data_IF_699943764644
#
_entry.id   IF_699943764644
#
_cell.length_a   1.000
_cell.length_b   1.000
_cell.length_c   1.000
_cell.angle_alpha   90.00
_cell.angle_beta   90.00
_cell.angle_gamma   90.00
#
_symmetry.space_group_name_H-M   'P 1'
#
loop_
_entity.id
_entity.type
_entity.pdbx_description
1 polymer ?
#
# COMPACT_ATOMS: atom_id res chain seq x y z
N UNK A 1 53.16 25.02 -18.23
CA UNK A 1 52.89 25.08 -16.64
C UNK A 1 51.91 23.64 -17.09
N UNK A 2 52.68 22.46 -16.70
CA UNK A 2 52.18 21.15 -16.71
C UNK A 2 51.22 20.80 -15.83
N UNK A 3 49.87 20.06 -16.12
CA UNK A 3 48.93 19.94 -15.24
C UNK A 3 48.66 18.56 -15.42
N UNK A 4 49.32 17.30 -14.69
CA UNK A 4 49.05 16.03 -15.06
C UNK A 4 47.77 15.97 -14.30
N UNK A 5 46.80 15.16 -14.90
CA UNK A 5 45.77 14.49 -13.98
C UNK A 5 45.73 13.28 -14.09
N UNK A 6 45.93 12.28 -12.73
CA UNK A 6 46.15 10.74 -12.57
C UNK A 6 44.95 10.47 -13.00
N UNK A 7 44.05 9.42 -13.64
CA UNK A 7 42.98 9.05 -13.64
C UNK A 7 43.53 7.31 -12.82
N UNK A 8 42.58 7.23 -11.79
CA UNK A 8 42.81 5.95 -10.91
C UNK A 8 41.74 5.29 -11.76
N UNK A 9 42.70 4.06 -12.66
CA UNK A 9 41.63 3.31 -12.87
C UNK A 9 40.95 2.10 -11.78
N UNK A 10 40.33 1.84 -11.17
CA UNK A 10 39.18 0.63 -11.02
C UNK A 10 39.30 -0.38 -11.50
N UNK A 11 39.98 -1.37 -11.86
CA UNK A 11 40.03 -2.55 -12.93
C UNK A 11 38.98 -3.40 -11.69
N UNK A 12 37.41 -3.75 -12.13
CA UNK A 12 36.99 -5.03 -11.59
C UNK A 12 37.01 -6.27 -12.77
N UNK A 13 37.23 -7.32 -11.90
CA UNK A 13 37.62 -8.39 -12.65
C UNK A 13 36.50 -8.81 -13.35
N UNK A 14 36.38 -9.32 -14.60
CA UNK A 14 34.96 -10.07 -15.52
C UNK A 14 35.03 -11.29 -14.96
N UNK A 15 34.29 -11.72 -13.83
CA UNK A 15 34.45 -13.28 -14.16
C UNK A 15 33.19 -14.04 -14.78
N UNK A 16 33.83 -14.66 -15.93
CA UNK A 16 33.05 -14.92 -17.01
C UNK A 16 32.36 -16.11 -16.38
N UNK A 17 31.21 -15.96 -16.05
CA UNK A 17 30.57 -17.32 -15.76
C UNK A 17 29.73 -18.21 -17.59
N UNK A 18 30.39 -19.32 -17.35
CA UNK A 18 30.08 -20.06 -18.36
C UNK A 18 28.50 -20.61 -18.12
N UNK A 19 27.53 -20.63 -19.02
CA UNK A 19 26.41 -21.59 -19.03
C UNK A 19 26.25 -22.70 -19.04
N UNK A 20 25.38 -23.42 -18.02
CA UNK A 20 25.30 -24.64 -17.78
C UNK A 20 24.66 -25.07 -18.88
N UNK A 21 24.65 -26.14 -19.57
CA UNK A 21 23.22 -26.44 -20.74
C UNK A 21 22.25 -27.11 -20.17
N UNK A 22 21.46 -26.05 -20.62
CA UNK A 22 20.01 -26.79 -19.85
C UNK A 22 19.47 -28.05 -20.96
N UNK A 23 18.95 -29.33 -20.42
CA UNK A 23 18.88 -30.64 -20.96
C UNK A 23 17.39 -30.24 -21.57
N UNK A 24 17.43 -30.69 -22.81
CA UNK A 24 15.93 -30.64 -24.22
C UNK A 24 15.16 -31.78 -22.71
N UNK A 25 13.86 -30.82 -22.05
CA UNK A 25 12.88 -31.49 -21.77
C UNK A 25 11.78 -31.84 -22.86
N UNK A 26 11.91 -33.43 -22.71
CA UNK A 26 10.92 -34.58 -23.07
C UNK A 26 9.27 -33.88 -22.76
N UNK A 27 8.31 -34.16 -23.86
CA UNK A 27 7.11 -33.77 -23.74
C UNK A 27 6.46 -34.85 -23.01
N UNK A 28 6.25 -34.53 -21.23
CA UNK A 28 5.36 -35.52 -21.14
C UNK A 28 3.66 -35.10 -20.96
N UNK A 29 3.24 -35.74 -21.24
CA UNK A 29 1.48 -35.52 -21.68
C UNK A 29 0.72 -35.64 -19.87
N UNK A 30 0.84 -34.68 -19.12
CA UNK A 30 0.41 -34.63 -18.21
C UNK A 30 -1.28 -34.70 -18.40
N UNK A 31 -2.51 -35.68 -18.40
CA UNK A 31 -3.76 -35.84 -17.91
C UNK A 31 -3.81 -34.65 -16.65
N UNK A 32 -4.57 -34.35 -16.78
CA UNK A 32 -5.57 -33.24 -15.31
C UNK A 32 -6.72 -33.96 -15.11
N UNK A 33 -6.78 -34.61 -13.70
CA UNK A 33 -7.79 -35.34 -13.01
C UNK A 33 -8.83 -34.17 -13.11
N UNK A 34 -9.74 -34.42 -13.29
CA UNK A 34 -11.44 -33.67 -12.82
C UNK A 34 -11.26 -33.39 -11.76
N UNK A 35 -11.32 -32.09 -11.02
CA UNK A 35 -11.95 -31.47 -9.88
C UNK A 35 -12.86 -31.79 -9.58
N UNK A 36 -13.79 -32.78 -8.64
CA UNK A 36 -14.98 -32.82 -7.82
C UNK A 36 -15.80 -31.59 -7.25
N UNK A 37 -16.70 -31.47 -7.93
CA UNK A 37 -17.79 -30.35 -7.64
C UNK A 37 -18.13 -30.42 -6.56
N UNK A 38 -18.61 -29.52 -5.55
CA UNK A 38 -18.82 -29.71 -4.22
C UNK A 38 -20.41 -30.10 -4.17
N UNK A 39 -20.76 -30.48 -3.27
CA UNK A 39 -22.58 -30.66 -3.64
C UNK A 39 -23.02 -29.79 -2.66
N UNK A 40 -24.25 -29.25 -3.10
CA UNK A 40 -25.16 -28.27 -2.28
C UNK A 40 -25.27 -28.14 -1.28
N UNK A 41 -24.98 -27.23 -0.17
CA UNK A 41 -25.17 -26.77 1.14
C UNK A 41 -26.86 -27.03 1.45
N UNK A 42 -27.73 -28.07 1.78
CA UNK A 42 -28.46 -27.53 2.61
C UNK A 42 -28.60 -27.26 4.08
N UNK A 43 -29.00 -26.04 4.36
CA UNK A 43 -28.62 -25.28 5.54
C UNK A 43 -29.98 -25.72 6.66
N UNK A 44 -28.94 -25.95 7.45
CA UNK A 44 -29.45 -26.62 9.03
C UNK A 44 -30.49 -25.12 9.74
N UNK A 45 -31.67 -25.59 10.05
CA UNK A 45 -32.40 -25.17 10.91
C UNK A 45 -31.45 -24.34 12.19
N UNK A 46 -31.94 -23.00 12.33
CA UNK A 46 -31.59 -22.46 13.33
C UNK A 46 -32.08 -22.69 14.61
N UNK A 47 -31.70 -23.57 15.47
CA UNK A 47 -32.48 -23.76 16.86
C UNK A 47 -32.43 -22.56 17.69
N UNK A 48 -33.11 -21.86 18.05
CA UNK A 48 -32.58 -20.17 18.31
C UNK A 48 -32.87 -20.41 20.05
N UNK A 49 -32.55 -21.36 20.67
CA UNK A 49 -33.23 -21.44 22.08
C UNK A 49 -32.14 -21.84 23.15
N UNK A 50 -30.75 -22.15 22.64
CA UNK A 50 -29.62 -22.90 23.08
C UNK A 50 -28.91 -21.66 23.50
N UNK A 51 -28.88 -20.58 23.36
CA UNK A 51 -27.61 -19.16 22.90
C UNK A 51 -27.37 -18.50 24.52
N UNK A 52 -28.89 -18.78 25.27
CA UNK A 52 -28.66 -17.52 26.22
C UNK A 52 -27.79 -18.17 27.41
N UNK A 53 -27.81 -19.34 27.77
CA UNK A 53 -27.13 -19.90 29.04
C UNK A 53 -25.26 -19.81 28.79
N UNK A 54 -24.83 -19.93 27.66
CA UNK A 54 -23.68 -20.27 27.53
C UNK A 54 -22.47 -18.86 27.65
N UNK A 55 -23.15 -17.38 27.14
CA UNK A 55 -22.41 -16.44 26.89
C UNK A 55 -22.36 -15.90 28.48
N UNK A 56 -23.06 -16.00 29.40
CA UNK A 56 -23.25 -15.90 31.00
C UNK A 56 -21.84 -16.16 31.63
N UNK A 57 -21.64 -17.94 31.33
CA UNK A 57 -20.26 -18.37 31.75
C UNK A 57 -19.07 -18.02 31.42
N UNK A 58 -18.73 -17.90 29.76
CA UNK A 58 -17.91 -17.63 29.17
C UNK A 58 -17.97 -15.66 29.33
N UNK A 59 -18.17 -14.95 29.69
CA UNK A 59 -18.51 -13.88 30.62
C UNK A 59 -17.64 -13.53 31.70
N UNK A 60 -18.18 -14.66 32.21
CA UNK A 60 -17.88 -14.58 34.01
C UNK A 60 -16.14 -14.85 34.16
N UNK A 61 -15.64 -16.05 33.20
CA UNK A 61 -14.24 -16.48 33.05
C UNK A 61 -13.34 -15.61 32.39
N UNK A 62 -14.11 -14.73 31.47
CA UNK A 62 -13.08 -13.78 30.80
C UNK A 62 -12.97 -12.51 31.80
N UNK A 63 -13.75 -12.44 33.24
CA UNK A 63 -13.84 -11.53 33.90
C UNK A 63 -12.41 -11.58 35.08
N UNK A 64 -12.58 -13.00 35.41
CA UNK A 64 -11.59 -13.45 36.33
C UNK A 64 -9.70 -13.48 35.42
N UNK A 65 -9.91 -13.93 34.65
CA UNK A 65 -8.62 -13.96 33.65
C UNK A 65 -8.27 -12.43 34.11
N UNK A 66 -8.70 -11.67 33.20
CA UNK A 66 -8.69 -10.24 33.53
C UNK A 66 -8.06 -9.12 34.70
N UNK A 67 -8.80 -10.39 35.60
CA UNK A 67 -8.35 -9.40 37.47
C UNK A 67 -6.93 -10.10 37.80
N UNK A 68 -6.66 -11.13 37.36
CA UNK A 68 -5.51 -11.97 37.48
C UNK A 68 -4.42 -11.59 37.09
N UNK A 69 -4.54 -11.22 35.40
CA UNK A 69 -3.70 -10.62 35.16
C UNK A 69 -3.44 -9.21 35.25
N UNK A 70 -4.21 -8.33 35.63
CA UNK A 70 -4.08 -6.88 36.53
C UNK A 70 -3.37 -6.96 37.73
N UNK A 71 -3.13 -8.07 38.33
CA UNK A 71 -2.87 -8.02 39.87
C UNK A 71 -1.59 -8.97 39.40
N UNK A 72 -0.91 -9.45 38.64
CA UNK A 72 0.21 -9.87 38.36
C UNK A 72 1.17 -9.05 37.50
N UNK A 73 0.71 -7.97 36.94
CA UNK A 73 1.67 -6.91 36.24
C UNK A 73 1.67 -5.84 37.68
N UNK A 74 1.07 -5.44 38.81
CA UNK A 74 1.38 -5.04 39.91
C UNK A 74 2.27 -5.42 40.89
N UNK A 75 3.11 -6.61 40.80
CA UNK A 75 3.56 -7.11 42.28
C UNK A 75 5.13 -6.69 41.44
N UNK A 76 5.17 -7.00 40.05
CA UNK A 76 6.37 -7.27 39.91
C UNK A 76 7.24 -6.04 39.95
N UNK A 77 6.81 -4.37 39.58
CA UNK A 77 7.64 -3.05 39.93
C UNK A 77 7.30 -2.69 40.66
N UNK A 78 7.20 -3.38 42.13
CA UNK A 78 7.24 -2.92 43.59
C UNK A 78 8.67 -3.07 43.92
N UNK A 79 9.02 -4.38 43.46
CA UNK A 79 10.42 -4.86 44.14
C UNK A 79 11.90 -4.03 43.31
N UNK A 80 11.39 -3.09 42.00
CA UNK A 80 12.56 -2.54 41.21
C UNK A 80 12.66 -1.07 42.05
N UNK A 81 11.94 -0.28 43.20
CA UNK A 81 12.64 0.53 44.01
C UNK A 81 13.41 0.84 45.63
N UNK A 82 13.75 -0.41 45.89
CA UNK A 82 14.59 -0.51 46.82
C UNK A 82 15.54 -0.91 47.04
N UNK A 83 16.21 -0.54 45.55
CA UNK A 83 17.82 -0.32 45.51
C UNK A 83 18.59 1.07 45.66
N UNK A 84 18.25 2.10 45.57
CA UNK A 84 18.47 3.29 45.27
C UNK A 84 18.66 3.79 46.36
N UNK A 85 20.07 3.59 47.36
CA UNK A 85 19.87 4.50 48.34
C UNK A 85 21.65 4.45 48.82
N UNK A 86 21.63 5.91 48.63
CA UNK A 86 23.09 6.74 49.06
C UNK A 86 24.39 6.47 48.18
N UNK A 87 24.99 7.36 47.52
CA UNK A 87 26.50 7.56 47.56
C UNK A 87 27.61 7.91 48.35
N UNK A 88 28.30 6.87 49.14
CA UNK A 88 29.59 7.21 49.66
C UNK A 88 30.62 6.74 48.97
N UNK A 89 31.35 7.92 48.90
CA UNK A 89 32.69 8.76 48.32
C UNK A 89 33.95 7.58 48.99
N UNK A 90 34.66 7.16 48.72
CA UNK A 90 35.73 6.88 48.87
C UNK A 90 35.80 5.06 49.53
N UNK A 91 36.57 3.97 48.21
CA UNK A 91 37.44 3.24 48.64
C UNK A 91 37.55 2.26 47.28
N UNK A 92 38.76 1.82 47.12
CA UNK A 92 39.49 0.87 46.42
C UNK A 92 38.82 0.76 44.88
N UNK A 93 39.79 1.40 43.61
CA UNK A 93 40.50 0.72 42.80
C UNK A 93 40.17 -0.89 42.78
N UNK A 94 40.21 -1.41 41.38
CA UNK A 94 40.42 -2.83 41.01
C UNK A 94 38.91 -3.73 40.77
N UNK A 95 38.42 -3.21 39.83
CA UNK A 95 37.82 -4.20 38.68
C UNK A 95 38.10 -4.84 37.89
N UNK A 96 38.57 -5.92 37.54
CA UNK A 96 38.96 -5.97 36.29
C UNK A 96 38.16 -5.84 34.83
N UNK A 97 38.07 -5.29 33.82
CA UNK A 97 37.36 -5.27 32.71
C UNK A 97 37.49 -6.58 32.04
N UNK A 98 37.08 -7.42 32.74
CA UNK A 98 37.39 -8.66 32.07
C UNK A 98 35.74 -9.26 31.88
N UNK A 99 35.36 -9.53 32.98
CA UNK A 99 33.92 -10.25 33.04
C UNK A 99 32.50 -9.69 32.30
N UNK A 100 32.48 -8.74 31.36
CA UNK A 100 31.80 -8.06 30.83
C UNK A 100 31.87 -8.75 28.90
N UNK A 101 32.66 -9.51 28.85
CA UNK A 101 32.82 -10.02 27.60
C UNK A 101 32.09 -11.13 27.44
N UNK A 102 31.62 -11.75 28.71
CA UNK A 102 31.22 -13.27 28.54
C UNK A 102 29.72 -13.40 28.12
N UNK A 103 28.89 -12.24 27.91
CA UNK A 103 27.23 -12.33 27.51
C UNK A 103 27.08 -12.44 25.96
N UNK A 104 27.79 -12.37 25.20
CA UNK A 104 27.08 -12.05 24.09
C UNK A 104 27.50 -13.04 22.98
N UNK A 105 27.35 -14.47 22.56
CA UNK A 105 27.57 -15.27 21.81
C UNK A 105 26.41 -16.55 22.16
N UNK A 106 25.28 -16.44 23.16
CA UNK A 106 24.49 -17.59 22.66
C UNK A 106 23.72 -17.75 21.53
N UNK A 107 24.76 -18.27 20.41
CA UNK A 107 24.03 -18.76 19.37
C UNK A 107 22.82 -20.01 19.79
N UNK A 108 21.57 -19.63 19.70
CA UNK A 108 20.67 -20.66 20.37
C UNK A 108 20.19 -21.60 19.38
N UNK A 109 20.78 -22.33 18.74
CA UNK A 109 20.60 -22.89 17.42
C UNK A 109 19.55 -23.55 17.95
N UNK A 110 17.96 -23.41 17.27
CA UNK A 110 17.20 -23.69 17.29
C UNK A 110 16.90 -25.19 16.80
N UNK A 111 17.00 -26.48 17.28
CA UNK A 111 16.68 -27.41 16.73
C UNK A 111 15.12 -27.64 16.35
N UNK A 112 14.77 -27.72 14.54
CA UNK A 112 13.86 -27.39 14.07
C UNK A 112 13.07 -29.11 14.15
N UNK A 113 12.20 -29.37 14.93
CA UNK A 113 11.70 -30.81 14.87
C UNK A 113 10.96 -31.24 13.64
N UNK A 114 11.26 -31.60 12.75
CA UNK A 114 10.59 -32.53 11.50
C UNK A 114 9.76 -32.92 11.59
N UNK A 115 8.46 -32.94 11.71
CA UNK A 115 7.45 -34.51 11.55
C UNK A 115 7.41 -35.20 10.56
N UNK A 116 7.47 -36.17 9.87
CA UNK A 116 7.02 -36.73 8.77
C UNK A 116 5.47 -36.54 8.43
N UNK A 117 4.86 -35.73 7.36
CA UNK A 117 3.50 -35.19 6.55
C UNK A 117 3.26 -36.00 5.67
N UNK A 118 2.05 -36.34 5.57
CA UNK A 118 1.38 -36.60 4.01
C UNK A 118 1.30 -35.54 3.23
N UNK A 119 1.82 -35.94 1.88
CA UNK A 119 1.74 -34.59 1.13
C UNK A 119 0.32 -33.74 1.07
N UNK A 120 -1.00 -34.52 1.11
CA UNK A 120 -2.28 -34.10 1.65
C UNK A 120 -2.18 -32.92 2.69
N UNK A 121 -1.78 -33.51 3.84
CA UNK A 121 -1.50 -32.37 5.01
C UNK A 121 -0.90 -31.81 5.26
N UNK A 122 0.48 -31.71 4.39
CA UNK A 122 1.72 -31.00 3.73
C UNK A 122 0.76 -29.90 3.31
N UNK A 123 0.41 -29.78 2.32
CA UNK A 123 -0.72 -29.56 1.17
C UNK A 123 -1.72 -27.74 2.19
N UNK A 124 -2.47 -29.03 3.04
CA UNK A 124 -3.22 -28.02 4.06
C UNK A 124 -2.39 -27.61 5.00
N UNK A 125 -1.59 -27.55 5.59
CA UNK A 125 -0.52 -26.72 6.04
C UNK A 125 -0.33 -25.87 5.86
N UNK A 126 0.39 -25.77 4.63
CA UNK A 126 0.46 -24.51 3.64
C UNK A 126 -0.43 -23.55 3.40
N UNK A 127 -1.38 -23.84 2.59
CA UNK A 127 -3.00 -23.45 2.90
C UNK A 127 -3.31 -22.39 3.86
N UNK A 128 -3.56 -23.54 5.19
CA UNK A 128 -3.39 -22.60 6.30
C UNK A 128 -2.51 -21.52 6.66
N UNK A 129 -1.32 -21.60 6.51
CA UNK A 129 -0.24 -20.71 6.51
C UNK A 129 -0.55 -19.68 5.56
N UNK A 130 -0.86 -19.77 4.17
CA UNK A 130 -0.87 -18.68 3.70
C UNK A 130 -1.74 -17.83 3.85
N UNK A 131 -3.17 -18.01 4.13
CA UNK A 131 -4.38 -17.42 4.54
C UNK A 131 -4.13 -16.18 5.96
N UNK A 132 -2.68 -17.06 6.58
CA UNK A 132 -2.51 -16.14 8.15
C UNK A 132 -0.88 -15.16 7.67
N UNK A 133 -0.88 -15.25 6.34
CA UNK A 133 0.59 -13.92 5.85
C UNK A 133 0.04 -12.85 5.97
N UNK A 134 0.61 -11.91 7.25
CA UNK A 134 0.30 -10.67 6.44
C UNK A 134 0.50 -9.76 5.86
N UNK A 135 -0.32 -9.09 4.94
CA UNK A 135 0.12 -8.27 3.72
C UNK A 135 1.05 -7.07 4.51
N UNK A 136 2.34 -6.68 3.90
CA UNK A 136 3.56 -5.94 4.25
C UNK A 136 2.63 -4.25 4.00
N UNK A 137 2.94 -3.47 4.59
CA UNK A 137 1.91 -1.99 3.97
C UNK A 137 2.89 -1.47 3.37
N UNK A 138 2.02 -1.05 2.23
CA UNK A 138 2.23 -0.69 1.33
C UNK A 138 2.05 1.04 1.01
N UNK A 139 0.56 1.06 0.64
CA UNK A 139 0.60 2.72 0.54
C UNK A 139 0.93 3.74 1.70
N UNK A 140 0.13 2.94 2.68
CA UNK A 140 0.37 3.59 4.19
C UNK A 140 2.15 3.96 4.54
N UNK A 141 2.97 3.53 4.18
CA UNK A 141 4.39 3.76 4.58
C UNK A 141 4.90 4.31 3.35
N UNK A 142 4.83 4.42 2.05
CA UNK A 142 5.64 5.05 1.11
C UNK A 142 5.63 6.25 0.77
N UNK A 143 6.36 7.04 0.54
CA UNK A 143 6.68 8.41 0.48
C UNK A 143 5.98 9.07 -0.57
N UNK A 144 4.89 10.06 -0.63
CA UNK A 144 4.24 11.13 -1.40
C UNK A 144 4.91 11.88 -2.54
N UNK A 145 6.30 12.03 -2.17
CA UNK A 145 6.76 12.90 -3.17
C UNK A 145 7.59 11.75 -4.64
N UNK A 146 6.94 10.57 -4.68
CA UNK A 146 6.95 9.95 -5.48
C UNK A 146 6.46 9.68 -6.98
N UNK A 147 6.54 9.29 -8.25
CA UNK A 147 6.04 9.42 -9.60
C UNK A 147 4.82 8.50 -9.40
N UNK A 148 4.50 7.63 -8.79
CA UNK A 148 2.79 7.02 -8.52
C UNK A 148 2.07 7.98 -8.15
N UNK A 149 2.03 9.02 -7.47
CA UNK A 149 1.18 9.91 -6.71
C UNK A 149 0.45 11.14 -7.64
N UNK A 150 1.75 11.52 -8.32
CA UNK A 150 1.37 12.66 -9.16
C UNK A 150 1.40 12.26 -10.95
N UNK A 151 1.99 11.39 -10.86
CA UNK A 151 1.84 10.74 -12.70
C UNK A 151 1.25 9.70 -12.82
N UNK A 152 0.96 8.89 -12.07
CA UNK A 152 -0.24 7.49 -11.93
C UNK A 152 -1.39 8.25 -11.40
N UNK A 153 -1.65 8.27 -10.28
CA UNK A 153 -2.99 8.17 -9.65
C UNK A 153 -3.73 9.65 -10.01
N UNK A 154 -3.25 11.06 -9.97
CA UNK A 154 -3.63 11.86 -10.70
C UNK A 154 -4.18 11.62 -11.67
N UNK A 155 -3.64 10.84 -12.96
CA UNK A 155 -3.77 11.21 -14.15
C UNK A 155 -5.36 9.88 -14.22
N UNK A 156 -5.28 8.77 -13.32
CA UNK A 156 -6.27 8.46 -13.03
C UNK A 156 -7.76 9.18 -12.54
N UNK A 157 -7.33 9.75 -11.52
CA UNK A 157 -8.37 10.70 -10.63
C UNK A 157 -9.07 11.55 -11.64
N UNK A 158 -8.33 12.61 -12.57
CA UNK A 158 -8.63 13.30 -13.32
C UNK A 158 -9.78 12.60 -14.34
N UNK A 159 -9.18 11.93 -15.13
CA UNK A 159 -9.66 10.74 -15.69
C UNK A 159 -11.13 10.09 -15.82
N UNK A 160 -11.39 9.90 -14.35
CA UNK A 160 -12.87 9.24 -14.22
C UNK A 160 -13.26 10.42 -13.88
N UNK A 161 -12.85 11.62 -12.95
CA UNK A 161 -13.55 12.82 -12.96
C UNK A 161 -14.66 13.13 -14.53
N UNK A 162 -13.69 13.44 -15.61
CA UNK A 162 -13.85 14.03 -16.53
C UNK A 162 -14.93 12.53 -17.05
N UNK A 163 -14.53 11.42 -17.04
CA UNK A 163 -15.67 10.37 -17.88
C UNK A 163 -16.83 10.60 -16.62
N UNK A 164 -16.67 10.61 -15.76
CA UNK A 164 -18.08 10.30 -14.67
C UNK A 164 -18.64 11.62 -14.79
N UNK A 165 -18.24 13.06 -15.35
CA UNK A 165 -18.95 13.96 -15.51
C UNK A 165 -20.01 13.41 -17.08
N UNK A 166 -19.08 13.61 -17.99
CA UNK A 166 -19.70 12.70 -18.97
C UNK A 166 -20.79 11.71 -18.86
N UNK A 167 -20.50 11.10 -18.03
CA UNK A 167 -21.68 9.94 -18.33
C UNK A 167 -22.90 10.36 -17.72
N UNK A 168 -22.84 10.97 -16.84
CA UNK A 168 -23.86 11.90 -15.72
C UNK A 168 -24.39 12.98 -16.86
N UNK A 169 -23.83 13.20 -17.73
CA UNK A 169 -24.52 14.53 -18.35
C UNK A 169 -25.34 13.58 -19.80
N UNK A 170 -24.45 12.38 -20.14
CA UNK A 170 -25.19 11.97 -21.31
C UNK A 170 -26.30 11.00 -20.53
N UNK A 171 -26.14 10.45 -19.78
CA UNK A 171 -27.41 9.47 -19.01
C UNK A 171 -28.26 10.45 -19.00
N UNK A 172 -28.30 11.71 -18.41
CA UNK A 172 -29.01 12.45 -18.11
C UNK A 172 -29.95 13.28 -18.96
N UNK A 173 -29.39 13.05 -20.20
CA UNK A 173 -29.35 13.50 -21.24
C UNK A 173 -30.94 12.60 -22.06
N UNK A 174 -30.46 11.33 -21.54
CA UNK A 174 -31.64 9.92 -22.44
C UNK A 174 -32.45 9.93 -20.82
N UNK A 175 -32.57 10.00 -19.97
CA UNK A 175 -33.19 10.02 -18.55
C UNK A 175 -34.34 11.14 -18.96
N UNK A 176 -33.87 12.05 -19.46
CA UNK A 176 -34.83 13.56 -19.14
C UNK A 176 -35.90 13.40 -19.98
N UNK A 177 -36.45 13.17 -20.79
CA UNK A 177 -37.83 13.07 -21.51
C UNK A 177 -38.45 12.46 -21.20
N UNK A 178 -38.16 10.93 -20.00
CA UNK A 178 -38.96 10.20 -19.16
C UNK A 178 -39.63 11.17 -17.84
N UNK A 179 -38.85 12.08 -17.23
CA UNK A 179 -38.91 13.21 -16.26
C UNK A 179 -39.96 14.39 -16.84
N UNK A 180 -40.01 14.53 -17.89
CA UNK A 180 -40.51 16.03 -18.51
C UNK A 180 -38.83 16.89 -17.86
N UNK A 181 -37.98 16.74 -17.91
CA UNK A 181 -36.51 17.46 -17.92
C UNK A 181 -36.11 18.27 -19.02
N UNK A 182 -36.05 19.15 -18.63
CA UNK A 182 -35.08 20.13 -19.59
C UNK A 182 -33.80 19.77 -19.62
N UNK A 183 -33.03 18.96 -20.11
CA UNK A 183 -30.94 18.78 -20.31
C UNK A 183 -30.25 19.52 -21.81
N UNK A 184 -31.21 19.75 -22.44
CA UNK A 184 -30.50 20.59 -23.50
C UNK A 184 -29.28 21.60 -23.09
N UNK A 185 -28.81 21.55 -24.21
CA UNK A 185 -27.26 22.29 -23.68
C UNK A 185 -27.52 24.00 -23.37
N UNK A 186 -29.22 24.12 -24.13
CA UNK A 186 -29.58 25.80 -23.54
C UNK A 186 -30.10 25.66 -22.24
N UNK A 187 -30.63 24.83 -21.54
CA UNK A 187 -31.12 24.82 -20.39
C UNK A 187 -30.10 24.69 -19.44
N UNK A 188 -28.68 23.80 -19.30
CA UNK A 188 -27.96 23.94 -18.50
C UNK A 188 -26.99 25.12 -18.71
N UNK A 189 -26.85 25.66 -19.89
CA UNK A 189 -26.17 27.19 -19.85
C UNK A 189 -26.89 28.41 -19.25
N UNK A 190 -28.58 28.77 -19.17
CA UNK A 190 -29.49 29.24 -18.63
C UNK A 190 -29.01 28.90 -17.36
N UNK A 191 -29.33 27.46 -16.74
CA UNK A 191 -28.96 27.37 -15.81
C UNK A 191 -27.68 27.85 -14.61
N UNK A 192 -26.64 27.95 -15.35
CA UNK A 192 -25.57 28.17 -15.30
C UNK A 192 -25.11 30.16 -15.41
N UNK A 193 -26.05 30.32 -15.98
CA UNK A 193 -25.49 32.26 -16.10
C UNK A 193 -26.34 32.12 -14.85
N UNK A 194 -27.08 31.55 -14.50
CA UNK A 194 -27.88 32.16 -13.28
C UNK A 194 -27.22 32.68 -11.64
N UNK A 195 -26.40 31.32 -11.96
CA UNK A 195 -25.05 31.39 -10.48
C UNK A 195 -24.46 32.61 -9.72
N UNK A 196 -24.15 32.63 -8.90
CA UNK A 196 -23.41 33.69 -8.79
C UNK A 196 -21.75 33.46 -9.12
N UNK A 197 -20.85 34.43 -9.56
CA UNK A 197 -19.89 34.57 -9.92
C UNK A 197 -18.64 33.52 -9.39
N UNK A 198 -18.79 33.74 -8.06
CA UNK A 198 -17.86 32.65 -7.49
C UNK A 198 -18.11 30.86 -7.49
N UNK A 199 -19.24 30.60 -7.78
CA UNK A 199 -19.64 29.68 -8.37
C UNK A 199 -19.60 28.70 -9.17
N UNK A 200 -19.97 29.98 -10.42
CA UNK A 200 -19.19 29.77 -11.77
C UNK A 200 -17.69 29.76 -12.21
N UNK A 201 -17.24 30.62 -11.37
CA UNK A 201 -15.79 29.97 -11.36
C UNK A 201 -15.13 29.12 -10.86
N UNK A 202 -15.38 28.63 -9.59
CA UNK A 202 -15.87 27.13 -9.16
C UNK A 202 -15.97 26.45 -9.72
N UNK A 203 -17.08 25.94 -10.72
CA UNK A 203 -17.46 25.04 -11.32
C UNK A 203 -16.55 25.07 -12.67
N UNK A 204 -16.25 26.11 -13.49
CA UNK A 204 -14.84 25.97 -14.48
C UNK A 204 -13.80 25.46 -13.85
N UNK A 205 -13.59 26.05 -12.68
CA UNK A 205 -11.72 25.61 -12.33
C UNK A 205 -11.70 24.40 -11.96
N UNK A 206 -13.17 23.72 -11.52
CA UNK A 206 -13.19 22.33 -11.13
C UNK A 206 -13.23 21.37 -12.43
N UNK A 207 -13.89 21.93 -13.44
CA UNK A 207 -13.77 20.98 -14.82
C UNK A 207 -12.66 21.15 -15.54
N UNK A 208 -11.90 22.39 -16.09
CA UNK A 208 -10.59 22.90 -16.30
C UNK A 208 -9.32 22.36 -15.92
N UNK A 209 -9.78 22.29 -14.10
CA UNK A 209 -8.45 21.92 -14.01
C UNK A 209 -7.90 19.88 -14.18
N UNK A 210 -9.17 19.36 -14.09
CA UNK A 210 -8.60 17.42 -14.54
C UNK A 210 -8.68 17.54 -16.08
N UNK A 211 -9.27 18.22 -16.71
CA UNK A 211 -8.92 18.75 -17.98
C UNK A 211 -7.78 18.49 -18.89
N UNK A 212 -7.26 20.34 -17.94
CA UNK A 212 -6.03 20.20 -18.77
C UNK A 212 -4.63 18.96 -18.32
N UNK A 213 -4.95 18.80 -16.66
CA UNK A 213 -3.81 17.82 -16.27
C UNK A 213 -3.74 16.36 -16.97
N UNK A 214 -5.14 15.98 -17.35
CA UNK A 214 -5.43 14.36 -17.75
C UNK A 214 -4.57 14.87 -19.25
N UNK A 215 -5.00 15.66 -19.45
CA UNK A 215 -4.20 16.07 -21.20
C UNK A 215 -2.81 16.01 -21.32
N UNK A 216 -2.28 16.79 -20.16
CA UNK A 216 -0.68 17.07 -20.64
C UNK A 216 -0.38 16.23 -20.45
N UNK A 217 -0.65 15.40 -18.90
CA UNK A 217 -0.35 13.93 -18.54
C UNK A 217 -0.51 12.81 -18.99
N UNK A 218 -1.10 12.80 -19.83
CA UNK A 218 -1.45 12.33 -21.13
C UNK A 218 -0.42 11.67 -22.25
N UNK A 219 0.20 13.13 -22.78
CA UNK A 219 1.22 13.40 -23.34
C UNK A 219 2.28 12.44 -22.84
N UNK A 220 2.37 13.13 -22.06
CA UNK A 220 3.83 12.91 -21.06
C UNK A 220 3.66 10.93 -21.23
N UNK A 221 2.79 10.25 -20.66
CA UNK A 221 2.38 9.18 -20.54
C UNK A 221 2.51 8.57 -22.25
N UNK A 222 2.22 8.87 -22.86
CA UNK A 222 2.60 8.76 -24.60
C UNK A 222 4.35 8.84 -24.72
N UNK A 223 4.86 10.14 -24.23
CA UNK A 223 6.34 9.32 -24.18
C UNK A 223 7.36 8.90 -23.47
N UNK A 224 6.86 8.50 -22.32
CA UNK A 224 6.72 7.23 -22.09
C UNK A 224 6.74 6.10 -22.44
N UNK A 225 5.80 5.44 -23.51
CA UNK A 225 5.36 4.54 -24.30
C UNK A 225 5.96 4.06 -25.47
N UNK A 226 6.81 5.63 -25.88
CA UNK A 226 8.08 5.60 -26.71
C UNK A 226 9.42 5.55 -26.12
N UNK A 227 9.61 5.09 -24.52
CA UNK A 227 10.78 4.87 -24.05
C UNK A 227 11.94 6.03 -23.39
N UNK A 228 11.16 7.27 -24.03
CA UNK A 228 11.70 8.41 -23.55
C UNK A 228 11.46 9.30 -22.55
N UNK A 229 12.66 10.09 -21.52
CA UNK A 229 12.28 10.73 -20.23
C UNK A 229 12.72 10.22 -19.23
N UNK A 230 13.33 8.83 -19.17
CA UNK A 230 13.25 8.03 -17.69
C UNK A 230 14.31 8.44 -17.05
N UNK A 231 15.10 9.58 -17.45
CA UNK A 231 16.21 10.46 -16.47
C UNK A 231 15.62 10.67 -15.27
N UNK A 232 15.94 10.66 -13.88
CA UNK A 232 15.29 11.15 -12.62
C UNK A 232 15.19 12.44 -12.77
N UNK A 233 16.42 13.20 -13.20
CA UNK A 233 15.85 14.32 -13.43
C UNK A 233 15.30 15.15 -14.30
N UNK A 234 14.43 14.40 -15.80
CA UNK A 234 14.09 14.72 -16.37
C UNK A 234 12.64 14.59 -16.02
N UNK A 235 12.31 13.23 -15.00
CA UNK A 235 10.90 13.33 -14.70
C UNK A 235 11.00 14.34 -13.51
N UNK A 236 11.44 14.47 -12.75
CA UNK A 236 11.37 15.78 -11.76
C UNK A 236 10.87 17.24 -12.42
N UNK A 237 11.80 17.08 -13.42
CA UNK A 237 11.54 18.93 -14.01
C UNK A 237 10.27 18.53 -15.08
N UNK A 238 9.87 17.24 -15.35
CA UNK A 238 8.58 17.62 -16.17
C UNK A 238 7.38 17.51 -15.40
N UNK A 239 7.36 17.04 -13.55
CA UNK A 239 6.32 16.76 -12.94
C UNK A 239 6.20 18.25 -12.54
N UNK A 240 7.31 19.17 -12.52
CA UNK A 240 7.09 20.59 -11.82
C UNK A 240 6.21 21.30 -12.76
N UNK A 241 7.08 21.22 -14.19
CA UNK A 241 6.59 21.65 -15.53
C UNK A 241 5.15 21.44 -15.67
N UNK A 242 4.02 20.57 -15.46
CA UNK A 242 3.05 20.13 -15.37
C UNK A 242 2.26 20.15 -14.58
N UNK A 243 2.41 20.40 -13.50
CA UNK A 243 1.82 21.16 -12.09
C UNK A 243 1.73 22.66 -12.44
N UNK A 244 2.67 23.42 -12.90
CA UNK A 244 2.52 24.77 -13.04
C UNK A 244 1.75 25.43 -14.53
N UNK A 245 1.63 24.31 -15.51
CA UNK A 245 0.95 24.64 -17.08
C UNK A 245 -0.15 24.31 -16.76
N UNK A 246 -0.35 23.20 -15.96
CA UNK A 246 -1.59 23.02 -15.66
C UNK A 246 -1.90 23.78 -14.92
N UNK A 247 -1.62 24.05 -13.68
CA UNK A 247 -2.46 26.17 -12.82
C UNK A 247 -2.36 27.08 -13.77
N UNK A 248 -1.51 27.05 -15.20
CA UNK A 248 -1.36 28.81 -15.19
C UNK A 248 -2.66 28.45 -16.78
N UNK A 249 -2.89 26.96 -17.13
CA UNK A 249 -3.79 26.74 -18.57
C UNK A 249 -5.29 26.59 -17.90
N UNK A 250 -5.48 26.14 -16.95
CA UNK A 250 -6.64 25.57 -15.80
C UNK A 250 -7.13 27.16 -15.83
N UNK A 251 -6.52 27.83 -15.04
CA UNK A 251 -7.23 29.47 -14.90
C UNK A 251 -7.47 30.35 -15.62
N UNK A 252 -6.48 29.90 -16.90
CA UNK A 252 -7.04 31.11 -18.31
C UNK A 252 -8.06 30.74 -18.81
N UNK A 253 -8.57 29.42 -18.86
CA UNK A 253 -9.68 28.77 -18.91
C UNK A 253 -11.06 28.98 -18.64
N UNK A 254 -10.76 29.29 -17.01
CA UNK A 254 -11.69 29.50 -16.32
C UNK A 254 -12.49 30.77 -15.95
N UNK A 255 -11.38 31.53 -16.27
CA UNK A 255 -11.53 32.96 -16.16
C UNK A 255 -11.65 33.77 -17.08
N UNK A 256 -10.87 33.65 -18.53
CA UNK A 256 -10.84 34.46 -19.80
C UNK A 256 -11.13 34.04 -21.02
N UNK A 257 -11.78 32.78 -20.81
CA UNK A 257 -12.84 32.10 -21.70
C UNK A 257 -14.75 31.85 -21.13
#
# INVERSE_FOLDING_TARGET
MRNSAAVIGWHVPRNRFKPVPVGRAHPEKHHRPSQPVPPAHLQPTRDLTRHHTSDQHQLRDRRLELAFDMIAQRVGVAAMRRGAAQPSVFLGQQIPKLAVASGLTSMQTRRVATTKVSDKEGNQILANQRLNRPIAPHLAVYKFNQTWFSASVWNRITGCTLSGVAYVYFAGYLVAPLLGWHWESASVAAAFSSLPFAVQGGIKSFLSFPFVYHCIQGVRHLTYDLGIGYKKTTIRAGETAIWISTAVIALGLAFLV
#
